data_IF_096056327169
#
_entry.id   IF_096056327169
#
_cell.length_a   1.000
_cell.length_b   1.000
_cell.length_c   1.000
_cell.angle_alpha   90.00
_cell.angle_beta   90.00
_cell.angle_gamma   90.00
#
_symmetry.space_group_name_H-M   'P 1'
#
loop_
_entity.id
_entity.type
_entity.pdbx_description
1 polymer ?
#
# COMPACT_ATOMS: atom_id res chain seq x y z
N UNK A 1 -6.55 -22.82 -24.70
CA UNK A 1 -5.84 -21.11 -24.50
C UNK A 1 -6.56 -20.47 -24.38
N UNK A 2 -7.30 -19.38 -23.39
CA UNK A 2 -8.67 -18.29 -22.90
C UNK A 2 -7.86 -17.11 -23.89
N UNK A 3 -8.65 -17.12 -25.19
CA UNK A 3 -7.69 -15.92 -25.98
C UNK A 3 -8.76 -14.72 -24.72
N UNK A 4 -7.97 -13.27 -24.75
CA UNK A 4 -8.54 -12.50 -23.95
C UNK A 4 -8.41 -11.69 -24.97
N UNK A 5 -9.88 -10.81 -25.23
CA UNK A 5 -10.22 -9.83 -25.68
C UNK A 5 -9.19 -8.23 -25.32
N UNK A 6 -9.09 -7.43 -26.32
CA UNK A 6 -8.36 -6.31 -26.09
C UNK A 6 -8.84 -5.48 -25.05
N UNK A 7 -10.43 -5.45 -25.04
CA UNK A 7 -11.14 -4.50 -24.12
C UNK A 7 -11.28 -5.02 -22.72
N UNK A 8 -10.89 -6.72 -22.43
CA UNK A 8 -10.50 -7.64 -21.32
C UNK A 8 -8.71 -6.96 -21.11
N UNK A 9 -8.33 -7.27 -22.12
CA UNK A 9 -6.55 -6.42 -21.12
C UNK A 9 -7.05 -5.46 -21.06
N UNK A 10 -7.17 -4.42 -21.43
CA UNK A 10 -7.67 -2.81 -20.71
C UNK A 10 -7.88 -2.61 -19.19
N UNK A 11 -9.19 -3.63 -19.27
CA UNK A 11 -9.57 -3.83 -17.85
C UNK A 11 -8.75 -4.57 -16.97
N UNK A 12 -7.78 -5.06 -17.06
CA UNK A 12 -6.92 -6.34 -16.28
C UNK A 12 -5.75 -5.19 -16.07
N UNK A 13 -5.05 -4.31 -16.76
CA UNK A 13 -4.36 -3.83 -17.06
C UNK A 13 -4.82 -2.26 -15.85
N UNK A 14 -6.11 -1.83 -15.80
CA UNK A 14 -6.70 -0.73 -15.20
C UNK A 14 -6.41 -1.82 -13.54
N UNK A 15 -7.39 -2.51 -13.59
CA UNK A 15 -7.59 -3.07 -12.25
C UNK A 15 -6.35 -3.03 -11.56
N UNK A 16 -4.78 -3.54 -11.95
CA UNK A 16 -3.75 -3.86 -11.70
C UNK A 16 -2.96 -2.30 -11.33
N UNK A 17 -3.57 -1.50 -12.08
CA UNK A 17 -2.88 -0.55 -11.81
C UNK A 17 -3.93 0.43 -10.52
N UNK A 18 -5.06 0.25 -10.34
CA UNK A 18 -5.53 0.89 -9.10
C UNK A 18 -5.49 -0.11 -8.08
N UNK A 19 -5.18 -1.19 -8.34
CA UNK A 19 -4.76 -2.33 -6.91
C UNK A 19 -3.68 -1.55 -6.07
N UNK A 20 -2.22 -1.13 -7.07
CA UNK A 20 -1.25 -0.84 -6.96
C UNK A 20 -1.35 0.60 -6.28
N UNK A 21 -1.93 1.33 -6.93
CA UNK A 21 -1.81 3.14 -6.41
C UNK A 21 -3.39 2.86 -5.23
N UNK A 22 -3.85 1.95 -4.52
CA UNK A 22 -4.82 2.06 -3.30
C UNK A 22 -3.59 1.11 -2.43
N UNK A 23 -3.03 -0.05 -2.74
CA UNK A 23 -2.56 -0.32 -1.75
C UNK A 23 -1.19 0.96 -1.50
N UNK A 24 -0.34 1.03 -2.32
CA UNK A 24 0.50 2.35 -2.34
C UNK A 24 -0.19 3.77 -1.46
N UNK A 25 -1.01 4.08 -1.65
CA UNK A 25 -1.84 5.17 -1.25
C UNK A 25 -2.45 4.99 0.66
N UNK A 26 -3.13 3.61 0.81
CA UNK A 26 -3.41 3.44 2.10
C UNK A 26 -2.51 3.21 3.04
N UNK A 27 -0.87 2.23 2.14
CA UNK A 27 0.01 2.22 3.13
C UNK A 27 0.89 3.63 3.80
N UNK A 28 0.65 4.65 2.72
CA UNK A 28 0.82 5.83 3.12
C UNK A 28 0.34 6.33 4.30
N UNK A 29 -1.04 6.51 3.90
CA UNK A 29 -2.10 6.80 5.18
C UNK A 29 -1.41 6.16 6.68
N UNK A 30 -1.70 4.71 6.74
CA UNK A 30 -1.01 4.03 7.52
C UNK A 30 0.61 4.56 8.57
N UNK A 31 0.87 4.72 7.54
CA UNK A 31 2.77 5.63 7.80
C UNK A 31 2.76 6.57 8.72
N UNK A 32 2.21 7.66 8.04
CA UNK A 32 1.64 8.79 8.54
C UNK A 32 1.18 8.61 10.23
N UNK A 33 0.26 7.55 10.01
CA UNK A 33 -0.99 7.49 11.37
C UNK A 33 -0.09 6.54 12.47
N UNK A 34 0.72 5.84 12.16
CA UNK A 34 1.94 5.00 12.90
C UNK A 34 3.12 5.79 13.10
N UNK A 35 3.56 6.55 12.18
CA UNK A 35 4.50 7.28 13.10
C UNK A 35 3.86 8.29 13.83
N UNK A 36 2.85 9.10 13.58
CA UNK A 36 2.18 10.48 14.49
C UNK A 36 1.64 9.53 16.12
N UNK A 37 1.17 8.30 15.86
CA UNK A 37 0.76 8.03 17.04
C UNK A 37 1.84 7.22 17.64
N UNK A 38 3.32 6.45 17.55
CA UNK A 38 4.26 6.96 18.49
C UNK A 38 4.85 8.00 18.87
N UNK A 39 5.24 9.01 18.25
CA UNK A 39 5.09 10.23 18.47
C UNK A 39 4.16 10.36 19.30
N UNK A 40 3.11 10.32 19.54
CA UNK A 40 2.36 10.48 20.69
C UNK A 40 2.45 10.04 21.97
N UNK A 41 3.19 8.76 21.78
CA UNK A 41 3.37 7.70 22.85
C UNK A 41 5.01 8.18 23.18
N UNK A 42 5.33 9.09 22.45
CA UNK A 42 6.80 9.78 22.81
C UNK A 42 8.24 8.76 22.74
N UNK A 43 7.53 7.51 21.93
CA UNK A 43 8.68 6.93 21.49
C UNK A 43 10.19 7.37 20.75
N UNK A 44 11.34 7.05 21.06
CA UNK A 44 12.80 7.27 20.46
C UNK A 44 12.54 7.19 19.07
N UNK A 45 12.98 8.55 17.99
CA UNK A 45 12.90 8.29 16.90
C UNK A 45 13.32 7.12 15.88
N UNK A 46 14.68 6.56 16.29
CA UNK A 46 15.13 5.12 15.88
C UNK A 46 14.27 4.17 15.47
N UNK A 47 13.56 3.77 16.79
CA UNK A 47 12.68 3.20 17.22
C UNK A 47 10.96 3.35 16.36
N UNK A 48 10.37 4.56 16.68
CA UNK A 48 9.45 4.76 15.77
C UNK A 48 9.87 4.79 14.31
N UNK A 49 10.95 5.15 13.32
CA UNK A 49 11.18 4.53 12.35
C UNK A 49 10.77 3.21 11.90
N UNK A 50 11.83 1.90 12.58
CA UNK A 50 11.56 0.95 12.55
C UNK A 50 10.43 -0.23 12.30
N UNK A 51 9.72 0.46 13.60
CA UNK A 51 8.27 -0.04 13.89
C UNK A 51 7.05 0.18 13.01
N UNK A 52 7.50 1.76 12.02
CA UNK A 52 6.54 2.14 10.92
C UNK A 52 6.96 1.57 10.05
N UNK A 53 8.12 1.21 9.51
CA UNK A 53 8.25 0.46 8.46
C UNK A 53 8.39 -1.32 8.23
N UNK A 54 8.47 -1.38 9.85
CA UNK A 54 7.98 -3.24 9.45
C UNK A 54 6.61 -2.93 9.57
N UNK A 55 5.63 -2.51 10.20
CA UNK A 55 4.83 -2.57 10.29
C UNK A 55 3.45 -1.96 8.82
N UNK A 56 4.41 -1.41 8.36
CA UNK A 56 4.05 -0.72 6.78
C UNK A 56 4.66 -2.36 5.66
N UNK A 57 5.21 -2.67 5.75
CA UNK A 57 5.81 -4.14 5.29
C UNK A 57 4.52 -5.00 5.00
N UNK A 58 4.63 -4.91 6.62
CA UNK A 58 3.13 -6.11 6.80
C UNK A 58 1.80 -5.73 6.29
N UNK A 59 1.42 -4.71 6.72
CA UNK A 59 0.49 -4.07 5.94
C UNK A 59 0.58 -4.62 4.13
N UNK A 60 1.11 -4.03 3.66
CA UNK A 60 1.61 -4.16 1.93
C UNK A 60 1.25 -5.60 1.89
N UNK A 61 2.09 -6.60 2.47
CA UNK A 61 2.01 -8.26 2.01
C UNK A 61 0.38 -8.74 2.36
N UNK A 62 -0.01 -8.27 3.23
CA UNK A 62 -1.33 -8.44 3.13
C UNK A 62 -2.65 -8.29 2.69
N UNK A 63 -2.55 -6.86 2.19
CA UNK A 63 -3.10 -6.17 1.36
C UNK A 63 -2.91 -6.99 -0.18
N UNK A 64 -1.56 -6.92 -0.89
CA UNK A 64 -1.14 -7.42 -1.88
C UNK A 64 -2.03 -9.07 -1.99
N UNK A 65 -1.99 -9.74 -0.75
CA UNK A 65 -2.49 -11.09 -0.72
C UNK A 65 -3.88 -11.26 -0.80
N UNK A 66 -4.32 -10.13 -0.18
CA UNK A 66 -5.98 -10.01 -0.29
C UNK A 66 -6.76 -9.37 -1.53
N UNK A 67 -5.49 -8.58 -2.46
CA UNK A 67 -6.34 -8.27 -3.56
C UNK A 67 -5.77 -9.82 -4.63
N UNK A 68 -5.19 -10.19 -4.75
CA UNK A 68 -4.51 -11.31 -5.45
C UNK A 68 -5.33 -12.42 -5.52
N UNK A 69 -6.12 -12.76 -4.16
CA UNK A 69 -7.28 -13.85 -3.50
C UNK A 69 -8.38 -12.89 -4.12
N UNK A 70 -8.76 -11.50 -4.17
CA UNK A 70 -9.77 -11.50 -4.97
C UNK A 70 -9.58 -11.63 -6.28
N UNK A 71 -9.03 -11.32 -6.81
CA UNK A 71 -8.71 -11.90 -7.98
C UNK A 71 -8.77 -13.18 -9.01
N UNK A 72 -7.69 -14.08 -8.46
CA UNK A 72 -8.19 -15.44 -8.07
C UNK A 72 -9.64 -15.92 -7.82
N UNK A 73 -10.33 -15.66 -7.38
CA UNK A 73 -12.02 -15.77 -7.59
C UNK A 73 -12.42 -15.95 -8.24
N UNK A 74 -12.35 -14.68 -9.86
CA UNK A 74 -12.66 -15.04 -11.41
C UNK A 74 -12.43 -15.91 -11.82
N UNK A 75 -13.23 -17.04 -11.86
CA UNK A 75 -13.08 -18.28 -13.00
C UNK A 75 -13.76 -17.40 -14.20
N UNK A 76 -14.20 -16.98 -14.43
CA UNK A 76 -15.16 -16.21 -15.97
C UNK A 76 -14.56 -14.56 -15.74
N UNK A 77 -13.58 -14.10 -16.85
CA UNK A 77 -13.26 -13.05 -16.90
C UNK A 77 -14.20 -12.13 -17.85
N UNK A 78 -15.98 -12.36 -17.44
CA UNK A 78 -16.59 -11.75 -18.05
C UNK A 78 -16.49 -10.44 -18.06
N UNK A 79 -17.12 -9.52 -19.26
CA UNK A 79 -16.86 -7.85 -19.22
C UNK A 79 -17.60 -7.12 -18.05
N UNK A 80 -18.45 -7.66 -17.81
CA UNK A 80 -19.65 -7.08 -16.77
C UNK A 80 -18.85 -7.56 -15.16
N UNK A 81 -17.78 -7.98 -15.20
CA UNK A 81 -17.56 -8.58 -13.66
C UNK A 81 -16.30 -7.71 -13.73
N UNK A 82 -15.11 -7.70 -14.89
CA UNK A 82 -14.25 -7.54 -14.94
C UNK A 82 -14.63 -5.46 -14.82
N UNK A 83 -15.55 -5.11 -15.52
CA UNK A 83 -16.17 -3.70 -15.28
C UNK A 83 -16.48 -3.40 -13.19
N UNK A 84 -17.20 -4.01 -13.09
CA UNK A 84 -17.44 -4.57 -11.66
C UNK A 84 -16.40 -4.18 -10.83
N UNK A 85 -15.66 -4.71 -10.94
CA UNK A 85 -14.31 -4.90 -10.01
C UNK A 85 -13.55 -3.72 -9.92
N UNK A 86 -12.94 -3.43 -11.47
CA UNK A 86 -12.60 -2.09 -11.91
C UNK A 86 -13.38 -0.53 -11.44
N UNK A 87 -14.05 -0.92 -11.35
CA UNK A 87 -15.48 0.53 -10.59
C UNK A 87 -14.95 -0.01 -8.96
N UNK A 88 -15.26 -1.02 -8.61
CA UNK A 88 -14.75 -0.86 -6.65
C UNK A 88 -13.18 -0.60 -6.02
N UNK A 89 -12.08 -0.71 -7.32
CA UNK A 89 -10.66 -0.45 -7.25
C UNK A 89 -10.75 1.20 -7.38
N UNK A 90 -11.33 1.36 -8.20
CA UNK A 90 -11.57 3.06 -8.48
C UNK A 90 -11.62 3.87 -7.24
N UNK A 91 -13.41 3.24 -6.62
CA UNK A 91 -13.69 3.56 -5.38
C UNK A 91 -12.72 3.02 -4.25
N UNK A 92 -11.83 2.36 -4.39
CA UNK A 92 -11.12 2.20 -3.00
C UNK A 92 -10.08 3.16 -2.78
N UNK A 93 -9.48 3.60 -4.40
CA UNK A 93 -8.45 4.35 -4.36
C UNK A 93 -8.97 5.60 -3.74
N UNK A 94 -10.04 6.22 -4.49
CA UNK A 94 -10.62 7.81 -4.16
C UNK A 94 -11.01 7.73 -2.82
N UNK A 95 -11.16 6.40 -1.85
CA UNK A 95 -11.38 6.69 0.09
C UNK A 95 -10.03 6.92 -0.08
N UNK A 96 -8.91 6.09 0.05
CA UNK A 96 -7.82 5.42 0.56
C UNK A 96 -7.34 7.05 -0.03
N UNK A 97 -7.60 8.05 -0.88
CA UNK A 97 -6.74 9.21 -1.11
C UNK A 97 -7.52 10.41 -0.11
N UNK A 98 -8.57 10.42 0.21
CA UNK A 98 -9.53 10.93 0.66
C UNK A 98 -8.76 10.78 2.34
N UNK A 99 -9.12 9.80 2.99
CA UNK A 99 -8.10 9.36 4.02
C UNK A 99 -7.03 9.87 4.38
N UNK A 100 -6.33 10.00 3.34
CA UNK A 100 -4.38 10.46 3.38
C UNK A 100 -4.88 12.19 3.54
N UNK A 101 -5.38 12.68 2.41
CA UNK A 101 -5.76 14.09 2.34
C UNK A 101 -5.88 14.43 4.33
N UNK A 102 -7.26 13.84 4.46
CA UNK A 102 -7.73 14.34 5.71
C UNK A 102 -6.81 14.10 7.31
N UNK A 103 -6.29 13.12 7.01
CA UNK A 103 -5.07 12.65 8.17
C UNK A 103 -4.03 13.63 8.35
N UNK A 104 -3.97 14.37 6.79
CA UNK A 104 -2.40 15.00 6.67
C UNK A 104 -2.40 16.32 7.36
N UNK A 105 -3.99 16.73 7.28
CA UNK A 105 -4.30 17.92 7.85
C UNK A 105 -4.86 17.74 9.29
N UNK A 106 -5.78 17.11 9.26
CA UNK A 106 -6.63 16.65 11.04
C UNK A 106 -5.74 15.87 12.01
N UNK A 107 -5.08 14.79 10.92
CA UNK A 107 -4.61 14.19 11.93
C UNK A 107 -2.76 15.04 12.64
N UNK A 108 -2.26 15.29 11.66
CA UNK A 108 -0.80 15.70 12.13
C UNK A 108 -0.99 17.04 12.60
N UNK A 109 -1.75 18.04 12.01
CA UNK A 109 -2.07 19.39 13.13
C UNK A 109 -2.16 19.00 14.27
N UNK A 110 -3.13 17.90 14.70
CA UNK A 110 -3.55 17.49 16.45
C UNK A 110 -1.82 17.25 16.81
N UNK A 111 -1.32 16.52 15.96
CA UNK A 111 0.10 16.11 16.67
C UNK A 111 0.90 17.38 17.09
N UNK A 112 1.07 17.93 15.90
CA UNK A 112 1.80 19.06 16.25
C UNK A 112 1.52 19.84 17.30
N UNK A 113 0.21 19.86 16.95
CA UNK A 113 -0.29 21.55 17.92
C UNK A 113 0.01 20.84 19.71
N UNK A 114 -0.25 19.82 19.87
CA UNK A 114 -0.06 18.99 21.44
C UNK A 114 1.41 18.23 21.61
N UNK A 115 2.35 18.19 20.51
CA UNK A 115 3.57 16.83 20.81
C UNK A 115 4.42 17.65 19.73
N UNK A 116 4.50 19.22 19.76
CA UNK A 116 5.40 19.79 18.54
C UNK A 116 6.78 19.25 18.86
N UNK A 117 7.25 19.06 20.28
CA UNK A 117 8.58 19.14 20.22
C UNK A 117 9.57 17.77 20.02
N UNK A 118 8.03 16.89 20.11
CA UNK A 118 8.82 15.08 20.12
C UNK A 118 8.56 15.09 18.21
N UNK A 119 7.45 15.85 17.43
CA UNK A 119 7.55 15.65 16.38
C UNK A 119 8.55 16.31 15.92
N UNK A 120 8.96 17.75 16.48
CA UNK A 120 10.38 18.05 15.57
C UNK A 120 11.76 17.45 15.99
N UNK A 121 11.86 16.77 16.88
CA UNK A 121 12.93 15.83 16.96
C UNK A 121 13.07 14.67 16.41
N UNK A 122 12.11 13.71 16.07
CA UNK A 122 11.41 12.61 15.33
C UNK A 122 11.78 13.61 13.73
N UNK A 123 11.54 14.69 13.27
CA UNK A 123 11.78 14.99 11.94
C UNK A 123 13.14 15.36 11.60
N UNK A 124 14.18 16.01 12.79
CA UNK A 124 15.21 16.75 12.94
C UNK A 124 16.21 15.40 12.94
N UNK A 125 16.19 14.39 13.55
CA UNK A 125 16.57 12.84 13.80
C UNK A 125 16.44 12.40 12.19
N UNK A 126 15.34 12.39 11.95
CA UNK A 126 15.51 11.70 10.53
C UNK A 126 16.04 12.67 9.54
N UNK A 127 16.02 14.03 9.52
CA UNK A 127 16.74 14.66 9.01
C UNK A 127 18.91 14.57 8.93
N UNK A 128 18.99 14.39 9.82
CA UNK A 128 20.63 13.99 10.02
C UNK A 128 20.64 12.33 9.70
N UNK A 129 20.17 11.82 10.10
CA UNK A 129 20.23 10.44 9.68
C UNK A 129 20.44 9.82 8.14
N UNK A 130 20.65 10.00 7.63
CA UNK A 130 21.01 9.89 5.63
C UNK A 130 20.68 8.31 5.68
N UNK A 131 21.56 7.48 6.33
CA UNK A 131 20.82 6.09 6.08
C UNK A 131 19.67 5.41 6.57
N UNK A 132 19.25 5.86 6.98
CA UNK A 132 17.72 5.75 7.65
C UNK A 132 16.96 6.40 6.03
N UNK A 133 16.52 7.50 5.63
CA UNK A 133 15.96 7.94 4.48
C UNK A 133 16.68 7.01 3.46
N UNK A 134 17.61 6.31 3.18
CA UNK A 134 18.37 5.58 2.37
C UNK A 134 17.36 3.52 2.27
N UNK A 135 17.67 3.25 4.04
CA UNK A 135 16.60 2.30 3.95
C UNK A 135 15.28 2.75 3.49
N UNK A 136 14.01 3.98 3.89
CA UNK A 136 12.76 3.88 3.28
C UNK A 136 12.33 3.56 1.57
N UNK A 137 13.79 4.47 0.94
CA UNK A 137 13.59 4.02 -0.28
C UNK A 137 14.35 2.62 -0.34
N UNK A 138 14.93 2.03 0.22
CA UNK A 138 15.26 0.40 -0.24
C UNK A 138 14.19 -0.66 -0.20
N UNK A 139 13.43 -0.02 1.13
CA UNK A 139 12.23 -0.19 1.42
C UNK A 139 10.94 -0.52 0.90
N UNK A 140 11.13 0.65 -0.06
CA UNK A 140 10.05 1.00 -1.25
C UNK A 140 10.15 0.23 -2.15
N UNK A 141 11.54 -0.05 -2.53
CA UNK A 141 11.94 -0.78 -3.64
C UNK A 141 11.68 -2.22 -3.62
N UNK A 142 12.22 -2.80 -2.57
CA UNK A 142 11.49 -4.08 -2.48
C UNK A 142 9.83 -4.28 -2.01
N UNK A 143 9.13 -3.59 -1.35
CA UNK A 143 7.72 -3.92 -2.09
C UNK A 143 7.51 -3.98 -3.30
N UNK A 144 7.33 -3.27 -4.00
CA UNK A 144 7.47 -3.39 -5.69
C UNK A 144 7.83 -4.99 -6.17
N UNK A 145 9.01 -5.05 -5.60
CA UNK A 145 9.24 -6.60 -6.33
C UNK A 145 8.64 -7.84 -5.97
N UNK A 146 8.61 -7.88 -4.23
CA UNK A 146 7.88 -8.88 -3.10
C UNK A 146 6.04 -8.42 -4.03
N UNK A 147 5.57 -7.66 -4.44
CA UNK A 147 4.40 -7.78 -5.38
C UNK A 147 4.06 -8.18 -6.52
N UNK A 148 5.31 -8.06 -7.42
CA UNK A 148 5.41 -8.49 -8.03
C UNK A 148 5.73 -10.37 -8.35
N UNK A 149 6.74 -10.35 -7.50
CA UNK A 149 6.77 -12.31 -7.46
C UNK A 149 5.62 -12.45 -6.51
N UNK A 150 4.84 -12.05 -6.15
CA UNK A 150 3.73 -12.67 -5.11
C UNK A 150 2.74 -13.25 -6.44
N UNK A 151 2.42 -11.90 -7.54
CA UNK A 151 1.98 -12.07 -9.15
C UNK A 151 2.12 -13.01 -9.59
N UNK A 152 3.39 -13.39 -9.73
CA UNK A 152 4.07 -14.79 -10.54
C UNK A 152 4.06 -15.82 -10.17
N UNK A 153 4.29 -15.78 -8.87
CA UNK A 153 3.54 -17.71 -7.58
C UNK A 153 2.54 -17.33 -8.18
N UNK A 154 1.17 -16.61 -7.52
CA UNK A 154 -0.23 -16.44 -7.76
C UNK A 154 -0.70 -17.30 -9.22
N UNK A 155 0.43 -16.29 -10.70
CA UNK A 155 -0.17 -16.64 -11.48
C UNK A 155 0.42 -18.30 -12.20
N UNK A 156 1.54 -19.06 -11.73
CA UNK A 156 1.53 -20.21 -11.81
C UNK A 156 1.11 -20.98 -11.02
N UNK A 157 0.93 -21.23 -9.56
CA UNK A 157 -0.19 -21.98 -9.10
C UNK A 157 -1.67 -22.02 -9.95
N UNK A 158 -1.88 -21.35 -10.92
CA UNK A 158 -3.52 -21.15 -11.57
C UNK A 158 -2.73 -22.59 -13.04
N UNK A 159 -1.89 -22.54 -13.42
CA UNK A 159 -1.11 -23.43 -14.22
C UNK A 159 -1.33 -24.67 -14.29
N UNK A 160 -0.45 -25.32 -12.80
CA UNK A 160 -0.73 -26.46 -12.40
C UNK A 160 -1.70 -26.87 -11.84
N UNK A 161 -2.81 -26.28 -11.46
CA UNK A 161 -4.51 -27.05 -11.18
C UNK A 161 -5.40 -27.17 -12.41
N UNK A 162 -4.60 -26.79 -13.69
CA UNK A 162 -5.19 -27.07 -15.28
C UNK A 162 -4.83 -28.10 -15.69
N UNK A 163 -3.92 -28.87 -15.63
CA UNK A 163 -3.02 -29.96 -15.74
C UNK A 163 -3.51 -30.62 -15.41
#
# INVERSE_FOLDING_TARGET
MIELSKKQIIYLIGIGAFILATIIGFTYFVRVALRDLQIWFNQEPNLNFWITEFSLFIVYILLGLYSIRTIKTLENFTEKRLRKIFFLWIIAFIVSQLFQFLYTIFGTDFVLDNRLDEFSNYTDFMRKEYLLNSYNSLFAIIRYLIFAVMIYIAGKNRREQRI
#
